data_IF_959548761929
#
_entry.id   IF_959548761929
#
_cell.length_a   1.000
_cell.length_b   1.000
_cell.length_c   1.000
_cell.angle_alpha   90.00
_cell.angle_beta   90.00
_cell.angle_gamma   90.00
#
_symmetry.space_group_name_H-M   'P 1'
#
loop_
_entity.id
_entity.type
_entity.pdbx_description
1 polymer ?
#
# COMPACT_ATOMS: atom_id res chain seq x y z
N UNK A 1 -28.09 -24.73 -0.10
CA UNK A 1 -27.32 -23.67 -0.13
C UNK A 1 -25.95 -23.49 0.11
N UNK A 2 -25.04 -23.05 -1.19
CA UNK A 2 -24.08 -23.05 -1.59
C UNK A 2 -23.12 -21.65 -1.01
N UNK A 3 -22.72 -21.39 0.30
CA UNK A 3 -22.45 -20.45 0.53
C UNK A 3 -21.01 -19.71 -0.60
N UNK A 4 -21.49 -18.73 -0.84
CA UNK A 4 -20.31 -18.33 -1.82
C UNK A 4 -19.25 -17.60 -1.25
N UNK A 5 -17.89 -18.91 -0.54
CA UNK A 5 -16.91 -18.01 -0.18
C UNK A 5 -16.34 -16.58 -0.80
N UNK A 6 -16.82 -15.53 -0.16
CA UNK A 6 -15.76 -14.54 -0.97
C UNK A 6 -14.07 -14.70 -0.32
N UNK A 7 -13.56 -14.64 -1.76
CA UNK A 7 -11.78 -15.01 -1.96
C UNK A 7 -11.07 -13.85 -0.84
N UNK A 8 -12.18 -13.52 0.23
CA UNK A 8 -11.34 -12.39 0.82
C UNK A 8 -10.74 -12.90 1.93
N UNK A 9 -9.18 -12.46 2.31
CA UNK A 9 -8.32 -13.15 2.61
C UNK A 9 -8.09 -12.16 3.86
N UNK A 10 -8.13 -10.76 4.33
CA UNK A 10 -8.02 -10.21 4.98
C UNK A 10 -8.17 -7.99 4.82
N UNK A 11 -8.53 -7.67 5.78
CA UNK A 11 -8.53 -6.45 4.96
C UNK A 11 -7.27 -5.35 5.56
N UNK A 12 -6.50 -5.11 5.29
CA UNK A 12 -4.96 -4.35 5.34
C UNK A 12 -5.48 -2.65 6.10
N UNK A 13 -5.56 -2.73 7.51
CA UNK A 13 -5.25 -1.52 8.61
C UNK A 13 -4.99 -1.01 8.84
N UNK A 14 -5.04 0.29 9.23
CA UNK A 14 -3.77 0.75 10.39
C UNK A 14 -4.16 2.21 10.59
N UNK A 15 -3.21 3.24 10.37
CA UNK A 15 -3.32 4.94 11.07
C UNK A 15 -3.78 5.64 9.46
N UNK A 16 -4.95 5.74 9.38
CA UNK A 16 -5.35 7.02 8.24
C UNK A 16 -4.14 8.35 8.08
N UNK A 17 -3.31 8.13 7.23
CA UNK A 17 -2.76 9.44 6.95
C UNK A 17 -2.77 10.26 5.65
N UNK A 18 -2.43 11.59 6.26
CA UNK A 18 -2.21 12.64 4.55
C UNK A 18 -0.49 11.92 4.17
N UNK A 19 -0.69 12.84 2.91
CA UNK A 19 0.45 12.79 2.43
C UNK A 19 1.62 13.17 3.16
N UNK A 20 1.02 14.67 3.62
CA UNK A 20 2.11 15.16 4.94
C UNK A 20 2.70 14.25 5.61
N UNK A 21 2.12 13.55 6.36
CA UNK A 21 2.29 12.95 7.36
C UNK A 21 3.44 11.54 6.81
N UNK A 22 2.84 11.25 5.52
CA UNK A 22 3.83 10.01 4.78
C UNK A 22 5.24 10.18 4.75
N UNK A 23 5.44 11.54 3.89
CA UNK A 23 6.74 12.38 3.83
C UNK A 23 7.42 12.60 4.93
N UNK A 24 6.85 13.09 6.16
CA UNK A 24 7.89 13.27 7.59
C UNK A 24 8.12 11.80 8.46
N UNK A 25 7.61 11.01 7.53
CA UNK A 25 8.00 9.60 8.05
C UNK A 25 8.78 8.71 7.21
N UNK A 26 9.46 8.67 6.06
CA UNK A 26 9.36 8.64 4.78
C UNK A 26 11.30 8.43 5.84
N UNK A 27 12.14 8.81 6.29
CA UNK A 27 13.39 9.18 6.36
C UNK A 27 13.63 7.89 7.68
N UNK A 28 12.18 7.52 8.44
CA UNK A 28 12.40 6.59 9.95
C UNK A 28 12.00 5.57 8.90
N UNK A 29 11.10 5.57 7.93
CA UNK A 29 10.58 3.79 7.39
C UNK A 29 12.35 3.71 6.05
N UNK A 30 12.74 4.58 5.71
CA UNK A 30 14.28 4.11 4.66
C UNK A 30 15.06 3.60 6.19
N UNK A 31 15.42 4.54 7.23
CA UNK A 31 16.78 4.21 7.93
C UNK A 31 16.15 2.29 8.39
N UNK A 32 14.67 2.42 8.69
CA UNK A 32 14.34 0.90 9.41
C UNK A 32 13.96 -0.26 8.37
N UNK A 33 14.22 0.26 6.56
CA UNK A 33 14.15 -0.58 5.35
C UNK A 33 12.71 -1.05 5.51
N UNK A 34 11.81 -0.96 5.92
CA UNK A 34 10.38 -1.15 6.14
C UNK A 34 9.50 0.13 6.09
N UNK A 35 8.45 -0.40 5.25
CA UNK A 35 7.66 0.45 4.54
C UNK A 35 5.84 -0.34 4.98
N UNK A 36 5.06 -0.02 5.31
CA UNK A 36 3.56 -0.26 5.71
C UNK A 36 2.65 0.47 5.38
N UNK A 37 2.91 1.54 4.53
CA UNK A 37 2.58 2.52 4.02
C UNK A 37 1.42 1.95 2.34
N UNK A 38 0.45 1.93 2.71
CA UNK A 38 -0.46 1.85 1.37
C UNK A 38 -1.91 2.60 1.03
N UNK A 39 -1.13 3.23 -0.09
CA UNK A 39 -2.10 4.52 -0.82
C UNK A 39 -3.42 4.38 -1.17
N UNK A 40 -5.01 5.05 -0.18
CA UNK A 40 -5.91 4.89 -0.64
C UNK A 40 -6.42 5.84 -1.43
N UNK A 41 -5.82 6.86 -1.87
CA UNK A 41 -6.66 7.39 -3.11
C UNK A 41 -5.11 8.54 -3.03
N UNK A 42 -5.50 9.80 -3.65
CA UNK A 42 -4.79 10.81 -3.86
C UNK A 42 -4.22 11.77 -2.42
N UNK A 43 -4.85 11.63 -1.94
CA UNK A 43 -4.83 12.38 -0.67
C UNK A 43 -4.77 12.13 0.89
N UNK A 44 -5.00 10.30 0.68
CA UNK A 44 -5.18 9.80 1.81
C UNK A 44 -4.55 7.96 1.66
N UNK A 45 -3.53 7.74 2.80
CA UNK A 45 -2.97 6.71 2.79
C UNK A 45 -3.75 6.11 4.00
N UNK A 46 -2.97 4.37 4.05
CA UNK A 46 -2.95 3.53 5.34
C UNK A 46 -1.73 3.25 5.93
N UNK A 47 -1.16 3.70 7.15
CA UNK A 47 0.45 3.37 7.63
C UNK A 47 0.00 2.57 8.75
N UNK A 48 0.38 1.02 8.37
CA UNK A 48 0.29 0.05 9.66
C UNK A 48 1.72 -0.11 10.60
N UNK A 49 2.84 0.99 10.19
CA UNK A 49 3.63 0.79 10.75
C UNK A 49 3.82 0.71 12.30
N UNK A 50 2.75 1.44 12.77
CA UNK A 50 2.67 1.65 14.76
C UNK A 50 1.28 1.17 15.06
N UNK A 51 0.42 1.06 14.60
CA UNK A 51 -1.15 -0.18 14.30
C UNK A 51 -1.56 0.04 13.07
N UNK A 52 -1.94 -1.93 13.21
CA UNK A 52 -2.66 -2.73 12.34
C UNK A 52 -2.40 -3.83 12.46
N UNK A 53 -2.84 -4.82 11.38
CA UNK A 53 -3.04 -5.93 11.38
C UNK A 53 -2.21 -7.20 10.68
N UNK A 54 -2.52 -8.74 10.89
CA UNK A 54 -1.31 -9.25 10.04
C UNK A 54 -1.32 -9.55 9.04
N UNK A 55 -2.16 -8.69 8.02
CA UNK A 55 -1.83 -8.24 6.99
C UNK A 55 -0.60 -7.54 6.39
N UNK A 56 -0.31 -7.11 7.14
CA UNK A 56 0.91 -5.91 7.41
C UNK A 56 2.21 -6.77 6.80
N UNK A 57 2.39 -8.28 7.42
CA UNK A 57 3.27 -8.78 7.05
C UNK A 57 3.04 -9.81 5.96
N UNK A 58 2.18 -9.61 4.75
CA UNK A 58 1.83 -10.35 3.32
C UNK A 58 3.46 -9.32 2.36
N UNK A 59 4.29 -10.33 1.99
CA UNK A 59 5.53 -10.30 1.81
C UNK A 59 5.44 -9.51 0.26
N UNK A 60 5.56 -8.81 -0.54
CA UNK A 60 5.83 -8.63 -1.78
C UNK A 60 7.02 -9.67 -2.59
N UNK A 61 6.12 -10.64 -3.63
CA UNK A 61 6.57 -10.91 -4.65
C UNK A 61 5.77 -10.97 -5.81
N UNK A 62 6.66 -10.68 -6.59
CA UNK A 62 5.88 -10.53 -8.68
C UNK A 62 5.58 -11.91 -9.22
N UNK A 63 6.61 -13.21 -8.55
CA UNK A 63 6.45 -14.25 -9.32
C UNK A 63 5.39 -14.81 -8.76
N UNK A 64 5.94 -15.02 -7.21
CA UNK A 64 4.71 -15.59 -6.47
C UNK A 64 3.45 -15.13 -6.23
N UNK A 65 3.13 -14.03 -6.40
CA UNK A 65 1.99 -13.49 -6.11
C UNK A 65 0.50 -14.10 -6.39
N UNK A 66 -0.23 -14.26 -5.13
CA UNK A 66 -1.33 -15.18 -5.05
C UNK A 66 -2.50 -14.50 -4.19
N UNK A 67 -2.02 -12.84 -4.19
CA UNK A 67 -3.03 -12.39 -2.84
C UNK A 67 -3.25 -10.43 -4.26
N UNK A 68 -4.46 -9.76 -4.29
CA UNK A 68 -4.44 -8.73 -4.86
C UNK A 68 -5.07 -8.02 -3.60
N UNK A 69 -5.15 -6.66 -3.60
CA UNK A 69 -5.43 -5.69 -3.06
C UNK A 69 -6.43 -4.81 -3.58
N UNK A 70 -7.48 -4.76 -2.68
CA UNK A 70 -8.35 -3.67 -3.43
C UNK A 70 -8.97 -2.36 -2.66
N UNK A 71 -9.04 -0.79 -3.03
CA UNK A 71 -10.15 0.07 -2.30
C UNK A 71 -11.31 -0.59 -2.40
N UNK A 72 -11.92 -0.79 -1.28
CA UNK A 72 -13.81 -0.76 -1.82
C UNK A 72 -14.15 0.00 -0.81
N UNK A 73 -15.76 0.99 -0.85
CA UNK A 73 -16.46 1.90 -0.44
C UNK A 73 -17.48 0.82 0.40
N UNK A 74 -17.12 0.84 1.92
CA UNK A 74 -17.72 0.20 2.75
C UNK A 74 -18.23 0.91 3.89
N UNK A 75 -20.20 1.11 3.84
CA UNK A 75 -20.50 1.90 4.47
C UNK A 75 -20.07 3.44 4.66
N UNK A 76 -20.13 3.93 3.61
CA UNK A 76 -19.26 5.37 3.05
C UNK A 76 -17.92 5.59 3.36
N UNK A 77 -16.80 4.51 3.66
CA UNK A 77 -15.13 4.54 4.30
C UNK A 77 -14.75 3.64 3.06
N UNK A 78 -13.67 4.27 2.10
CA UNK A 78 -12.40 3.59 1.75
C UNK A 78 -11.52 2.60 2.65
N UNK A 79 -11.94 1.18 2.34
CA UNK A 79 -11.06 0.33 2.97
C UNK A 79 -10.48 -0.38 1.89
N UNK A 80 -9.57 -0.92 2.53
CA UNK A 80 -8.28 -2.11 1.40
C UNK A 80 -8.54 -3.33 1.79
N UNK A 81 -9.43 -3.69 0.80
CA UNK A 81 -9.28 -5.60 1.47
C UNK A 81 -8.08 -6.42 0.38
N UNK A 82 -7.68 -7.54 0.87
CA UNK A 82 -6.72 -8.42 0.35
C UNK A 82 -7.58 -9.65 0.18
N UNK A 83 -7.44 -9.83 -1.46
CA UNK A 83 -8.00 -11.11 -2.02
C UNK A 83 -7.41 -12.47 -2.38
N UNK A 84 -7.52 -13.74 -2.39
CA UNK A 84 -6.75 -14.73 -2.80
C UNK A 84 -7.57 -14.66 -4.26
N UNK A 85 -6.29 -14.49 -5.71
CA UNK A 85 -6.41 -14.57 -6.65
C UNK A 85 -6.41 -15.92 -7.54
N UNK A 86 -6.85 -17.01 -6.25
CA UNK A 86 -7.03 -18.37 -6.93
C UNK A 86 -7.30 -19.12 -5.49
N UNK A 87 -7.61 -20.58 -6.03
CA UNK A 87 -7.95 -20.91 -4.25
C UNK A 87 -5.97 -21.49 -4.11
N UNK A 88 -6.34 -21.23 -2.32
CA UNK A 88 -5.01 -21.11 -1.70
C UNK A 88 -5.49 -22.30 -0.37
N UNK A 89 -4.65 -23.26 -0.78
CA UNK A 89 -4.21 -23.88 0.54
C UNK A 89 -3.83 -23.95 2.28
N UNK A 90 -4.04 -24.21 2.60
CA UNK A 90 -3.77 -24.12 4.58
C UNK A 90 -2.34 -24.04 4.39
N UNK A 91 -1.80 -23.01 5.23
CA UNK A 91 -0.64 -22.88 6.00
C UNK A 91 0.37 -22.40 3.87
N UNK A 92 -0.22 -22.25 3.54
CA UNK A 92 0.48 -21.46 2.03
C UNK A 92 0.89 -19.53 2.41
N UNK A 93 2.01 -19.38 1.80
CA UNK A 93 2.73 -17.69 2.37
C UNK A 93 1.82 -16.94 1.36
N UNK A 94 1.34 -15.98 1.79
CA UNK A 94 0.30 -15.21 1.08
C UNK A 94 1.73 -13.84 0.67
N UNK A 95 1.50 -13.81 -0.91
CA UNK A 95 2.30 -12.16 -1.58
C UNK A 95 1.43 -11.72 -2.13
N UNK A 96 1.79 -10.12 -2.21
CA UNK A 96 1.35 -9.11 -3.09
C UNK A 96 2.14 -8.61 -4.08
N UNK A 97 1.78 -8.20 -5.24
CA UNK A 97 2.57 -7.27 -5.70
C UNK A 97 2.28 -5.82 -5.17
N UNK A 98 3.15 -4.94 -4.39
CA UNK A 98 3.28 -3.96 -3.85
C UNK A 98 3.26 -2.80 -5.00
N UNK A 99 3.82 -2.77 -6.63
CA UNK A 99 3.40 -1.83 -6.98
C UNK A 99 4.67 -1.21 -7.61
N UNK A 100 5.02 -0.19 -8.16
CA UNK A 100 6.41 0.88 -9.01
C UNK A 100 6.74 1.59 -8.04
N UNK A 101 5.74 1.54 -6.94
CA UNK A 101 6.46 3.18 -5.86
C UNK A 101 7.33 2.46 -4.62
N UNK A 102 6.97 1.28 -4.28
CA UNK A 102 7.01 0.22 -2.66
C UNK A 102 9.25 0.30 -2.99
N UNK A 103 9.40 0.80 -1.80
CA UNK A 103 10.98 0.56 -1.81
C UNK A 103 11.88 0.23 -3.30
N UNK A 104 12.07 1.40 -4.03
CA UNK A 104 13.32 1.92 -4.69
C UNK A 104 14.67 1.64 -3.79
N UNK A 105 14.76 0.11 -3.17
CA UNK A 105 16.57 -0.31 -2.62
C UNK A 105 17.23 0.07 -3.81
N UNK A 106 18.06 1.52 -3.43
CA UNK A 106 19.55 1.69 -4.09
C UNK A 106 19.38 2.43 -5.22
N UNK A 107 17.98 3.42 -5.26
CA UNK A 107 18.42 5.03 -6.09
C UNK A 107 18.73 5.57 -5.66
N UNK A 108 19.49 6.47 -5.10
CA UNK A 108 20.14 7.65 -4.53
C UNK A 108 19.13 8.65 -4.89
N UNK A 109 18.68 9.90 -4.24
CA UNK A 109 17.88 10.95 -4.71
C UNK A 109 18.15 11.64 -6.37
N UNK A 110 17.08 11.42 -6.65
CA UNK A 110 16.90 12.19 -7.97
C UNK A 110 15.63 11.91 -8.41
N UNK A 111 14.92 13.29 -8.09
CA UNK A 111 13.68 13.55 -9.02
C UNK A 111 14.12 14.35 -9.93
N UNK A 112 14.34 13.21 -11.20
CA UNK A 112 14.15 13.64 -12.80
C UNK A 112 13.56 12.25 -13.48
N UNK A 113 12.43 12.82 -13.94
CA UNK A 113 11.52 11.93 -14.54
C UNK A 113 9.95 11.43 -14.11
N UNK A 114 9.64 12.67 -13.08
CA UNK A 114 8.21 12.53 -13.52
C UNK A 114 7.92 13.29 -14.79
N UNK A 115 6.88 12.67 -15.25
CA UNK A 115 6.77 13.44 -16.24
C UNK A 115 5.96 14.62 -16.40
N UNK A 116 6.13 15.61 -17.29
CA UNK A 116 6.25 17.21 -17.06
C UNK A 116 4.88 17.77 -16.85
N UNK A 117 4.00 17.15 -16.62
CA UNK A 117 2.39 17.22 -16.43
C UNK A 117 1.48 17.85 -15.20
N UNK A 118 2.35 18.18 -14.63
CA UNK A 118 1.64 18.95 -12.97
C UNK A 118 2.79 19.85 -12.45
N UNK A 119 3.80 20.28 -12.48
CA UNK A 119 4.43 21.73 -12.17
C UNK A 119 4.47 22.70 -13.07
N UNK A 120 3.67 23.49 -13.20
CA UNK A 120 3.34 24.82 -13.55
C UNK A 120 1.67 25.20 -12.78
N UNK A 121 1.81 25.62 -11.77
CA UNK A 121 1.90 27.06 -11.47
C UNK A 121 1.23 27.38 -9.71
N UNK A 122 2.55 26.86 -8.97
CA UNK A 122 2.39 27.29 -7.24
C UNK A 122 2.99 27.56 -6.77
N UNK A 123 3.84 28.58 -6.28
CA UNK A 123 4.97 29.13 -5.60
C UNK A 123 6.35 29.09 -6.11
N UNK A 124 6.56 30.19 -6.83
CA UNK A 124 7.38 32.00 -5.70
C UNK A 124 6.95 33.04 -5.45
N UNK A 125 6.92 33.15 -4.37
CA UNK A 125 6.85 34.79 -3.53
C UNK A 125 7.49 35.77 -3.84
N UNK A 126 6.85 37.04 -4.75
CA UNK A 126 7.00 38.49 -3.87
C UNK A 126 5.96 39.21 -4.28
#
# INVERSE_FOLDING_TARGET
MQRRLSNSCQEYVGELIFDLTTKSRDDVSSHRKRNYVFTLDESLSIDSAYAGNEARYINHDTQRVNCAAFVKLVNGEHRIGIYATRPLEAGTELFLDYGPEFFKAGVGQNYENVSPAKLQDAVVHQ
#
